data_IF_295599343056
#
_entry.id   IF_295599343056
#
_cell.length_a   1.000
_cell.length_b   1.000
_cell.length_c   1.000
_cell.angle_alpha   90.00
_cell.angle_beta   90.00
_cell.angle_gamma   90.00
#
_symmetry.space_group_name_H-M   'P 1'
#
loop_
_entity.id
_entity.type
_entity.pdbx_description
1 polymer ?
#
# COMPACT_ATOMS: atom_id res chain seq x y z
N UNK A 1 23.03 -1.32 -12.97
CA UNK A 1 22.01 -0.29 -12.50
C UNK A 1 20.96 -1.35 -12.59
N UNK A 2 20.20 -2.08 -13.41
CA UNK A 2 19.30 -2.93 -13.94
C UNK A 2 19.09 -3.96 -12.63
N UNK A 3 20.11 -4.71 -11.73
CA UNK A 3 19.78 -5.06 -10.56
C UNK A 3 19.59 -4.19 -9.23
N UNK A 4 19.53 -2.95 -9.38
CA UNK A 4 19.63 -2.49 -8.08
C UNK A 4 18.37 -1.84 -8.64
N UNK A 5 17.61 -1.85 -9.31
CA UNK A 5 16.16 -1.38 -9.67
C UNK A 5 15.33 -2.34 -9.56
N UNK A 6 15.74 -3.54 -9.98
CA UNK A 6 14.68 -4.66 -9.03
C UNK A 6 14.74 -4.90 -8.14
N UNK A 7 15.80 -5.10 -7.21
CA UNK A 7 15.98 -5.31 -6.16
C UNK A 7 15.30 -4.01 -5.10
N UNK A 8 15.08 -3.07 -5.80
CA UNK A 8 14.06 -1.62 -5.09
C UNK A 8 12.57 -2.11 -5.66
N UNK A 9 12.76 -2.12 -7.00
CA UNK A 9 10.88 -2.71 -7.56
C UNK A 9 10.48 -3.41 -6.79
N UNK A 10 11.38 -5.17 -6.51
CA UNK A 10 11.03 -6.30 -5.96
C UNK A 10 11.17 -6.59 -4.59
N UNK A 11 12.52 -6.01 -4.33
CA UNK A 11 13.28 -6.88 -3.28
C UNK A 11 12.79 -5.74 -1.84
N UNK A 12 12.43 -4.68 -1.97
CA UNK A 12 12.01 -3.56 -1.19
C UNK A 12 10.03 -4.44 -0.45
N UNK A 13 9.55 -4.65 -1.43
CA UNK A 13 8.47 -6.03 -0.69
C UNK A 13 8.20 -6.58 0.40
N UNK A 14 9.86 -7.50 0.17
CA UNK A 14 9.77 -8.31 1.64
C UNK A 14 10.54 -7.62 2.66
N UNK A 15 11.33 -6.29 3.03
CA UNK A 15 11.38 -6.02 4.36
C UNK A 15 9.88 -4.70 4.67
N UNK A 16 9.12 -4.61 3.79
CA UNK A 16 8.04 -3.97 3.58
C UNK A 16 6.69 -4.99 4.52
N UNK A 17 6.45 -6.69 3.95
CA UNK A 17 5.67 -6.92 3.98
C UNK A 17 6.20 -7.62 6.14
N UNK A 18 7.64 -8.04 5.80
CA UNK A 18 8.09 -8.64 7.10
C UNK A 18 8.19 -7.15 8.64
N UNK A 19 7.99 -6.26 8.27
CA UNK A 19 7.97 -5.33 9.15
C UNK A 19 6.42 -4.86 9.35
N UNK A 20 5.84 -4.97 8.35
CA UNK A 20 4.13 -4.63 8.84
C UNK A 20 3.73 -5.45 9.18
N UNK A 21 3.89 -6.84 9.04
CA UNK A 21 3.79 -8.22 10.02
C UNK A 21 4.00 -8.41 11.23
N UNK A 22 5.31 -7.75 11.59
CA UNK A 22 5.96 -7.47 12.85
C UNK A 22 4.90 -6.84 13.47
N UNK A 23 4.65 -5.64 13.29
CA UNK A 23 3.81 -4.61 13.72
C UNK A 23 2.58 -5.11 13.81
N UNK A 24 1.77 -5.62 13.12
CA UNK A 24 0.27 -6.09 13.03
C UNK A 24 -0.01 -7.05 14.09
N UNK A 25 1.06 -7.95 14.40
CA UNK A 25 1.09 -8.93 14.88
C UNK A 25 1.59 -8.51 16.79
N UNK A 26 2.73 -7.68 16.75
CA UNK A 26 3.71 -7.52 18.11
C UNK A 26 3.04 -6.33 18.79
N UNK A 27 2.72 -5.45 17.63
CA UNK A 27 2.61 -3.84 18.38
C UNK A 27 0.82 -3.31 18.09
N UNK A 28 0.07 -3.97 17.81
CA UNK A 28 -1.33 -4.11 17.90
C UNK A 28 -1.87 -3.97 19.80
N UNK A 29 -2.80 -2.83 20.12
CA UNK A 29 -2.98 -3.12 21.28
C UNK A 29 -4.25 -3.85 22.27
N UNK A 30 -3.88 -4.68 23.01
CA UNK A 30 -4.92 -6.09 23.44
C UNK A 30 -6.09 -5.46 23.51
N UNK A 31 -6.72 -4.43 23.24
CA UNK A 31 -8.08 -4.25 23.69
C UNK A 31 -8.87 -3.71 22.12
N UNK A 32 -9.90 -4.54 21.52
CA UNK A 32 -10.19 -4.37 20.40
C UNK A 32 -9.47 -5.33 19.18
N UNK A 33 -8.65 -5.82 19.30
CA UNK A 33 -7.66 -6.67 18.52
C UNK A 33 -8.23 -6.97 17.47
N UNK A 34 -10.00 -7.86 17.70
CA UNK A 34 -10.43 -8.41 16.56
C UNK A 34 -11.26 -7.68 15.60
N UNK A 35 -11.41 -6.09 16.00
CA UNK A 35 -12.03 -5.39 15.15
C UNK A 35 -11.10 -4.39 14.97
N UNK A 36 -10.10 -4.25 15.06
CA UNK A 36 -8.72 -3.64 13.99
C UNK A 36 -8.68 -4.73 12.81
N UNK A 37 -8.63 -5.82 12.78
CA UNK A 37 -7.93 -6.82 12.33
C UNK A 37 -8.98 -6.94 11.16
N UNK A 38 -10.49 -6.89 11.47
CA UNK A 38 -11.45 -6.86 10.47
C UNK A 38 -11.42 -6.06 9.61
N UNK A 39 -11.58 -4.76 10.23
CA UNK A 39 -11.05 -3.50 9.50
C UNK A 39 -9.95 -3.12 8.63
N UNK A 40 -8.59 -3.54 8.78
CA UNK A 40 -7.86 -4.25 7.93
C UNK A 40 -7.97 -5.07 6.65
N UNK A 41 -8.31 -6.21 6.92
CA UNK A 41 -8.83 -7.01 6.23
C UNK A 41 -9.72 -6.87 5.22
N UNK A 42 -11.21 -6.09 5.86
CA UNK A 42 -11.92 -5.12 4.99
C UNK A 42 -11.84 -3.91 4.24
N UNK A 43 -10.36 -3.61 4.69
CA UNK A 43 -9.59 -2.35 3.96
C UNK A 43 -8.69 -2.75 2.59
N UNK A 44 -7.95 -3.93 2.86
CA UNK A 44 -7.72 -5.00 1.95
C UNK A 44 -8.11 -5.22 1.00
N UNK A 45 -9.34 -6.08 1.34
CA UNK A 45 -10.81 -6.57 0.30
C UNK A 45 -10.58 -5.53 -0.65
N UNK A 46 -11.44 -4.71 0.12
CA UNK A 46 -12.07 -3.21 -0.40
C UNK A 46 -10.83 -2.36 -1.57
N UNK A 47 -9.96 -2.44 -1.15
CA UNK A 47 -8.75 -1.91 -2.02
C UNK A 47 -8.85 -2.95 -3.13
N UNK A 48 -8.33 -3.93 -2.77
CA UNK A 48 -7.92 -4.65 -4.70
C UNK A 48 -8.77 -4.84 -4.76
N UNK A 49 -10.20 -5.32 -4.46
CA UNK A 49 -11.83 -5.52 -5.44
C UNK A 49 -11.86 -4.52 -6.10
N UNK A 50 -11.77 -2.72 -5.88
CA UNK A 50 -12.03 -1.21 -6.29
C UNK A 50 -10.32 -2.00 -7.28
N UNK A 51 -9.52 -1.60 -7.11
CA UNK A 51 -8.32 -1.61 -8.45
C UNK A 51 -8.38 -2.94 -9.40
N UNK A 52 -9.27 -3.93 -9.10
CA UNK A 52 -9.08 -4.68 -10.21
C UNK A 52 -9.94 -4.79 -11.00
N UNK A 53 -11.55 -4.21 -10.28
CA UNK A 53 -12.78 -3.88 -11.04
C UNK A 53 -11.96 -2.46 -11.96
N UNK A 54 -11.44 -1.53 -11.82
CA UNK A 54 -11.37 -0.96 -12.43
C UNK A 54 -10.34 -1.09 -13.70
N UNK A 55 -9.15 -2.27 -12.96
CA UNK A 55 -8.51 -2.58 -14.49
C UNK A 55 -9.53 -3.41 -15.13
N UNK A 56 -10.06 -3.78 -14.81
CA UNK A 56 -11.33 -4.61 -15.84
C UNK A 56 -12.32 -4.19 -16.60
N UNK A 57 -12.39 -2.62 -16.16
CA UNK A 57 -13.14 -1.71 -17.20
C UNK A 57 -12.55 -0.86 -18.03
N UNK A 58 -11.24 -0.47 -17.63
CA UNK A 58 -10.23 0.54 -17.76
C UNK A 58 -8.76 0.30 -17.87
N UNK A 59 -8.37 -0.04 -18.90
CA UNK A 59 -6.81 -0.09 -19.27
C UNK A 59 -6.45 1.37 -19.65
N UNK A 60 -5.72 2.17 -19.49
CA UNK A 60 -5.14 3.20 -19.96
C UNK A 60 -4.28 3.13 -21.51
N UNK A 61 -3.28 1.98 -21.15
CA UNK A 61 -2.59 0.95 -22.00
C UNK A 61 -2.66 -0.32 -22.18
N UNK A 62 -2.72 -0.70 -23.58
CA UNK A 62 -2.91 -2.14 -23.70
C UNK A 62 -0.85 -2.54 -23.63
N UNK A 63 -0.17 -1.92 -23.98
CA UNK A 63 1.44 -1.95 -23.96
C UNK A 63 2.21 -1.40 -22.33
N UNK A 64 2.87 -2.32 -21.80
CA UNK A 64 3.61 -1.10 -20.78
C UNK A 64 4.98 -0.56 -21.46
N UNK A 65 5.33 0.24 -20.71
CA UNK A 65 5.92 1.61 -21.27
C UNK A 65 7.57 1.05 -21.60
N UNK A 66 8.20 -0.22 -20.98
CA UNK A 66 8.69 -0.87 -21.82
C UNK A 66 9.01 -1.82 -22.88
N UNK A 67 7.58 -1.85 -23.17
CA UNK A 67 7.23 -2.84 -24.60
C UNK A 67 6.93 -1.94 -25.22
N UNK A 68 5.90 -0.67 -25.05
CA UNK A 68 6.55 0.81 -26.18
C UNK A 68 7.80 1.08 -26.95
N UNK A 69 8.91 0.94 -25.57
CA UNK A 69 10.31 1.78 -25.73
C UNK A 69 11.19 0.82 -26.65
N UNK A 70 10.62 -0.60 -26.82
CA UNK A 70 11.45 -1.95 -27.13
C UNK A 70 12.62 -2.31 -26.48
N UNK A 71 12.46 -1.98 -25.35
CA UNK A 71 13.63 -1.70 -24.06
C UNK A 71 13.04 -3.30 -22.84
N UNK A 72 14.14 -3.94 -22.72
CA UNK A 72 14.12 -4.70 -21.39
C UNK A 72 14.01 -4.20 -20.27
N UNK A 73 12.53 -5.13 -19.57
CA UNK A 73 12.68 -5.15 -18.38
C UNK A 73 13.15 -4.75 -17.47
N UNK A 74 12.86 -3.54 -16.81
CA UNK A 74 13.90 -3.11 -15.70
C UNK A 74 13.44 -3.58 -14.22
N UNK A 75 12.58 -4.81 -14.33
CA UNK A 75 11.67 -5.39 -13.21
C UNK A 75 11.10 -6.82 -13.50
N UNK A 76 10.80 -7.71 -12.57
CA UNK A 76 9.73 -8.53 -12.55
C UNK A 76 8.52 -7.86 -13.38
N UNK A 77 7.68 -8.35 -14.53
CA UNK A 77 6.18 -8.03 -14.71
C UNK A 77 5.66 -9.44 -15.31
N UNK A 78 4.21 -9.43 -14.76
CA UNK A 78 3.85 -10.73 -15.74
C UNK A 78 2.98 -10.10 -16.97
N UNK A 79 2.70 -10.83 -17.78
CA UNK A 79 2.42 -10.36 -19.38
C UNK A 79 0.89 -10.36 -18.90
N UNK A 80 0.56 -9.15 -18.85
CA UNK A 80 -0.99 -8.44 -18.83
C UNK A 80 -0.70 -6.96 -18.40
N UNK A 81 -1.99 -6.20 -18.47
CA UNK A 81 -2.09 -4.81 -18.44
C UNK A 81 -1.18 -4.67 -17.55
N UNK A 82 -0.91 -2.80 -16.99
CA UNK A 82 0.27 -2.75 -15.66
C UNK A 82 -0.86 -1.89 -14.65
N UNK A 83 -2.04 -1.64 -15.03
CA UNK A 83 -2.66 -0.32 -14.23
C UNK A 83 -3.95 -1.57 -13.53
N UNK A 84 -4.36 -0.97 -12.04
CA UNK A 84 -2.96 -0.24 -11.36
C UNK A 84 -1.72 -0.66 -10.51
N UNK A 85 -1.03 -0.43 -10.39
CA UNK A 85 0.35 -1.08 -9.61
C UNK A 85 0.02 -1.79 -8.56
N UNK A 86 0.08 -3.05 -8.46
CA UNK A 86 0.00 -3.86 -7.21
C UNK A 86 0.53 -3.76 -6.60
N UNK A 87 2.05 -3.53 -6.28
CA UNK A 87 2.98 -3.15 -5.56
C UNK A 87 2.59 -2.02 -4.98
N UNK A 88 2.47 -0.93 -5.38
CA UNK A 88 2.09 0.39 -4.76
C UNK A 88 0.70 0.09 -4.10
N UNK A 89 -0.35 -0.42 -4.73
CA UNK A 89 -1.56 -0.49 -3.75
C UNK A 89 -0.68 -1.46 -2.72
N UNK A 90 -0.40 -2.56 -2.76
CA UNK A 90 -0.23 -3.27 -1.34
C UNK A 90 0.86 -2.80 -0.31
N UNK A 91 1.92 -2.07 -0.69
CA UNK A 91 2.59 -1.16 0.18
C UNK A 91 2.03 0.12 0.98
N UNK A 92 1.04 0.65 0.06
CA UNK A 92 0.28 1.47 0.16
C UNK A 92 -0.70 0.71 1.15
N UNK A 93 -1.18 -0.15 1.21
CA UNK A 93 -2.21 -1.01 2.33
C UNK A 93 -1.52 -1.16 3.29
N UNK A 94 -0.40 -1.70 3.62
CA UNK A 94 0.30 -2.10 4.42
C UNK A 94 0.59 -0.87 5.69
N UNK A 95 1.22 0.05 4.87
CA UNK A 95 1.71 1.40 5.26
C UNK A 95 0.09 2.13 6.60
N UNK A 96 -0.82 1.74 5.83
CA UNK A 96 -2.13 2.36 6.06
C UNK A 96 -2.44 1.73 7.50
N UNK A 97 -2.51 0.12 6.99
CA UNK A 97 -3.33 -1.15 8.08
C UNK A 97 -2.26 -0.97 9.61
N UNK A 98 -0.87 -0.25 9.32
CA UNK A 98 0.18 -0.50 10.06
C UNK A 98 -0.36 0.94 10.93
N UNK A 99 -0.32 2.15 10.42
CA UNK A 99 -0.86 2.97 10.74
C UNK A 99 -1.72 3.42 11.74
N UNK A 100 -2.88 2.79 11.23
CA UNK A 100 -4.22 2.87 11.94
C UNK A 100 -4.04 1.58 13.23
N UNK A 101 -3.45 0.64 12.92
CA UNK A 101 -3.69 -0.44 13.86
C UNK A 101 -2.90 -0.73 14.92
N UNK A 102 -1.38 -0.16 14.58
CA UNK A 102 -0.15 0.44 16.02
C UNK A 102 -0.30 1.44 16.65
N UNK A 103 -0.94 2.39 16.16
CA UNK A 103 -0.83 4.02 16.48
C UNK A 103 0.52 4.47 16.66
N UNK A 104 1.45 3.79 16.13
CA UNK A 104 2.25 4.23 16.39
C UNK A 104 3.30 4.96 15.21
N UNK A 105 3.28 6.21 15.56
CA UNK A 105 3.77 6.60 14.19
C UNK A 105 5.16 6.75 13.22
N UNK A 106 6.23 5.94 14.55
CA UNK A 106 7.34 4.93 13.94
C UNK A 106 7.51 4.23 12.81
N UNK A 107 6.78 3.11 12.99
CA UNK A 107 6.71 2.14 12.02
C UNK A 107 5.63 2.49 10.86
N UNK A 108 4.79 3.53 10.87
CA UNK A 108 4.17 3.98 9.74
C UNK A 108 4.81 4.90 8.70
N UNK A 109 5.97 5.91 9.06
CA UNK A 109 6.42 6.94 8.18
C UNK A 109 7.68 5.59 7.77
N UNK A 110 8.16 4.77 8.41
CA UNK A 110 9.40 3.96 7.80
C UNK A 110 8.56 3.46 6.53
N UNK A 111 7.46 2.53 6.77
CA UNK A 111 7.13 2.14 5.51
C UNK A 111 6.32 2.84 4.47
N UNK A 112 5.78 4.24 5.07
CA UNK A 112 5.56 5.07 4.24
C UNK A 112 6.69 5.61 2.76
N UNK A 113 7.97 6.01 3.63
CA UNK A 113 9.05 6.03 3.06
C UNK A 113 9.33 4.90 2.18
N UNK A 114 9.45 3.39 2.87
CA UNK A 114 9.80 2.52 1.99
C UNK A 114 8.63 2.45 0.68
N UNK A 115 7.27 2.80 0.86
CA UNK A 115 6.29 2.52 -0.38
C UNK A 115 6.82 3.60 -1.54
N UNK A 116 7.04 4.91 -0.93
CA UNK A 116 7.04 6.15 -1.90
C UNK A 116 8.95 5.48 -2.54
N UNK A 117 9.42 5.01 -1.76
CA UNK A 117 10.77 4.76 -2.37
C UNK A 117 10.41 3.16 -3.71
N UNK A 118 9.47 2.38 -3.47
CA UNK A 118 8.84 1.39 -3.78
C UNK A 118 8.03 1.92 -5.40
N UNK A 119 7.39 3.14 -4.99
CA UNK A 119 6.44 3.89 -6.18
C UNK A 119 7.50 4.34 -7.01
N UNK A 120 9.12 5.02 -6.75
CA UNK A 120 9.44 5.76 -7.67
C UNK A 120 10.21 4.76 -8.24
N UNK A 121 10.85 3.62 -7.60
CA UNK A 121 11.24 2.30 -8.50
C UNK A 121 10.34 1.87 -9.73
N UNK A 122 9.11 1.31 -9.25
CA UNK A 122 8.56 0.79 -10.64
C UNK A 122 8.26 1.46 -11.36
N UNK A 123 8.39 2.86 -11.60
CA UNK A 123 8.35 3.95 -12.71
C UNK A 123 9.69 4.12 -13.25
N UNK A 124 10.56 4.41 -12.44
CA UNK A 124 12.36 4.00 -13.13
C UNK A 124 12.59 2.41 -13.75
N UNK A 125 12.12 1.91 -13.52
CA UNK A 125 12.15 0.55 -13.79
C UNK A 125 11.52 -0.22 -14.97
N UNK A 126 10.21 1.43 -15.52
CA UNK A 126 9.69 1.15 -16.85
C UNK A 126 8.68 0.47 -16.81
N UNK A 127 7.96 -0.32 -16.22
CA UNK A 127 7.46 -1.36 -15.76
C UNK A 127 5.93 -0.46 -15.78
N UNK A 128 5.92 0.56 -15.21
CA UNK A 128 4.72 1.59 -14.91
C UNK A 128 4.67 2.61 -15.23
N UNK A 129 3.31 3.19 -15.46
CA UNK A 129 3.77 4.48 -15.61
C UNK A 129 3.34 5.36 -14.11
N UNK A 130 3.71 6.26 -14.06
CA UNK A 130 3.36 7.08 -12.61
C UNK A 130 1.65 7.25 -12.69
N UNK A 131 1.27 7.00 -13.72
CA UNK A 131 -0.66 7.48 -13.33
C UNK A 131 -1.15 5.83 -12.39
N UNK A 132 -0.02 4.94 -13.09
CA UNK A 132 -0.55 3.74 -12.55
C UNK A 132 -0.03 3.20 -11.00
N UNK A 133 1.18 3.99 -10.58
CA UNK A 133 1.65 4.38 -9.32
C UNK A 133 0.19 5.26 -8.56
N UNK A 134 0.22 5.85 -8.90
CA UNK A 134 -0.77 7.06 -8.01
C UNK A 134 -1.99 6.50 -7.98
N UNK A 135 -3.01 5.57 -9.07
CA UNK A 135 -3.96 5.32 -9.14
C UNK A 135 -3.83 3.91 -7.52
N UNK A 136 -2.57 2.91 -7.79
CA UNK A 136 -2.94 2.14 -6.51
C UNK A 136 -2.52 2.58 -5.23
N UNK A 137 -1.97 3.73 -5.31
CA UNK A 137 -1.74 4.79 -3.94
C UNK A 137 -3.31 4.83 -3.54
N UNK A 138 -3.85 5.19 -4.39
CA UNK A 138 -5.73 5.99 -4.24
C UNK A 138 -6.49 4.85 -4.27
N UNK A 139 -6.48 4.07 -4.47
CA UNK A 139 -7.36 2.68 -4.19
C UNK A 139 -6.87 2.18 -2.63
N UNK A 140 -5.80 2.10 -2.34
CA UNK A 140 -4.93 2.27 -1.02
C UNK A 140 -6.05 2.49 0.12
N UNK A 141 -5.73 4.12 -0.19
CA UNK A 141 -6.25 5.13 0.35
C UNK A 141 -8.04 5.20 0.81
N UNK A 142 -8.52 4.67 -0.63
CA UNK A 142 -10.07 4.21 -0.69
C UNK A 142 -10.36 3.68 0.05
N UNK A 143 -9.54 2.41 0.29
CA UNK A 143 -9.38 1.23 0.97
C UNK A 143 -9.60 1.69 2.84
N UNK A 144 -8.95 2.94 2.99
CA UNK A 144 -8.32 3.15 4.61
C UNK A 144 -9.71 3.69 4.92
N UNK A 145 -10.94 4.06 3.96
CA UNK A 145 -12.17 4.64 4.74
C UNK A 145 -12.61 3.57 5.71
N UNK A 146 -12.42 2.55 5.79
CA UNK A 146 -13.15 1.62 6.98
C UNK A 146 -12.67 1.88 8.56
N UNK A 147 -11.07 2.72 8.52
CA UNK A 147 -10.55 3.22 9.62
C UNK A 147 -11.31 4.59 10.13
N UNK A 148 -12.09 5.54 9.09
CA UNK A 148 -12.77 7.01 9.53
C UNK A 148 -13.60 6.27 11.05
N UNK A 149 -15.06 5.71 10.81
CA UNK A 149 -15.86 5.37 11.99
C UNK A 149 -14.77 4.87 13.01
N UNK A 150 -14.49 4.23 13.37
CA UNK A 150 -13.21 3.74 14.28
C UNK A 150 -12.57 5.03 15.43
N UNK A 151 -12.02 5.97 14.36
CA UNK A 151 -11.27 6.97 14.72
C UNK A 151 -12.07 7.81 15.62
N UNK A 152 -13.27 8.05 14.48
CA UNK A 152 -14.46 9.08 15.66
C UNK A 152 -15.07 8.28 16.78
N UNK A 153 -15.62 7.15 16.68
CA UNK A 153 -16.30 6.70 18.20
C UNK A 153 -15.30 6.09 19.10
N UNK A 154 -13.82 5.85 18.96
CA UNK A 154 -13.19 5.21 20.01
C UNK A 154 -11.99 6.16 20.31
N UNK A 155 -11.29 7.13 19.20
CA UNK A 155 -10.42 8.07 19.73
C UNK A 155 -10.83 9.39 20.60
N UNK A 156 -11.93 10.31 19.75
CA UNK A 156 -12.13 11.63 20.09
C UNK A 156 -11.99 11.59 21.69
N UNK A 157 -13.39 10.51 22.21
CA UNK A 157 -13.29 10.95 23.54
C UNK A 157 -11.61 10.40 24.75
N UNK A 158 -10.93 9.35 24.27
CA UNK A 158 -9.97 9.13 24.44
C UNK A 158 -8.84 10.16 24.81
N UNK A 159 -8.44 10.82 23.74
CA UNK A 159 -7.93 12.26 23.43
C UNK A 159 -8.44 13.82 24.62
N UNK A 160 -9.66 13.59 24.57
CA UNK A 160 -10.52 14.43 25.78
C UNK A 160 -10.29 14.47 26.83
N UNK A 161 -10.24 13.23 27.12
CA UNK A 161 -9.80 12.25 28.53
C UNK A 161 -8.24 12.93 29.37
N UNK A 162 -7.52 12.59 27.86
CA UNK A 162 -6.29 12.69 28.33
C UNK A 162 -5.73 14.56 28.63
N UNK A 163 -6.64 15.63 28.02
CA UNK A 163 -6.17 16.64 27.65
C UNK A 163 -6.55 17.20 29.21
N UNK A 164 -7.70 16.60 30.00
CA UNK A 164 -8.64 16.94 31.20
C UNK A 164 -7.65 16.57 32.47
N UNK A 165 -6.96 16.13 31.97
CA UNK A 165 -5.40 15.21 33.12
C UNK A 165 -4.06 16.25 33.37
#
# INVERSE_FOLDING_TARGET
>A
METLIRLIADGMMLPIVLLAAYALLMRVPGAHRYDIYTRVLMSGITSYMLAKFVSAVWQPQELRPFEQLGVQAGAAYLDNPGFPSDHTLFAGFLTLAVWFATRNSKYAVILAVMTVLVAIGRVLAQVHTPLDVMAGLGFAVLGAAWYLPYAKTKLAPRLAKKAKK
#
